data_IF_160225522126
#
_entry.id   IF_160225522126
#
_cell.length_a   1.000
_cell.length_b   1.000
_cell.length_c   1.000
_cell.angle_alpha   90.00
_cell.angle_beta   90.00
_cell.angle_gamma   90.00
#
_symmetry.space_group_name_H-M   'P 1'
#
loop_
_entity.id
_entity.type
_entity.pdbx_description
1 polymer ?
#
# COMPACT_ATOMS: atom_id res chain seq x y z
N UNK A 1 48.90 8.77 46.97
CA UNK A 1 48.26 7.50 46.92
C UNK A 1 46.88 7.66 47.84
N UNK A 2 45.99 6.65 46.69
CA UNK A 2 44.53 6.25 47.75
C UNK A 2 43.98 7.67 47.48
N UNK A 3 42.84 7.73 46.61
CA UNK A 3 41.43 7.11 46.41
C UNK A 3 40.10 7.46 47.49
N UNK A 4 38.93 7.26 46.93
CA UNK A 4 37.78 7.55 47.47
C UNK A 4 37.05 8.45 47.26
N UNK A 5 36.13 8.89 46.59
CA UNK A 5 34.58 9.54 46.34
C UNK A 5 33.81 8.48 45.93
N UNK A 6 33.45 7.86 47.55
CA UNK A 6 31.88 7.30 47.26
C UNK A 6 31.39 7.77 47.67
N UNK A 7 30.24 8.51 46.82
CA UNK A 7 29.00 8.97 47.49
C UNK A 7 27.67 8.56 46.77
N UNK A 8 27.14 7.35 47.29
CA UNK A 8 26.00 6.82 47.14
C UNK A 8 24.76 8.15 47.69
N UNK A 9 23.76 8.43 46.87
CA UNK A 9 22.50 8.29 47.33
C UNK A 9 21.54 8.35 46.15
N UNK A 10 20.89 7.53 47.19
CA UNK A 10 19.48 6.48 46.58
C UNK A 10 17.94 7.09 46.82
N UNK A 11 17.00 6.78 46.13
CA UNK A 11 15.67 6.77 46.13
C UNK A 11 15.42 8.27 45.48
N UNK A 12 14.62 8.38 44.14
CA UNK A 12 13.76 7.26 44.05
C UNK A 12 13.13 7.78 42.36
N UNK A 13 12.40 6.84 42.21
CA UNK A 13 11.27 6.78 40.78
C UNK A 13 11.92 7.19 39.35
N UNK A 14 10.82 6.18 38.87
CA UNK A 14 11.16 5.75 37.60
C UNK A 14 10.69 6.79 36.24
N UNK A 15 10.98 6.70 35.29
CA UNK A 15 10.42 6.87 34.12
C UNK A 15 11.40 7.04 33.38
N UNK A 16 11.29 5.33 31.97
CA UNK A 16 12.31 5.60 31.31
C UNK A 16 11.72 6.67 29.71
N UNK A 17 13.04 7.56 29.51
CA UNK A 17 13.10 8.19 28.35
C UNK A 17 13.72 7.64 27.39
N UNK A 18 13.51 6.52 26.63
CA UNK A 18 13.83 5.61 25.29
C UNK A 18 12.57 5.43 24.56
N UNK A 19 12.43 6.67 23.41
CA UNK A 19 11.60 6.10 22.65
C UNK A 19 12.16 7.68 21.09
N UNK A 20 13.02 7.53 20.61
CA UNK A 20 12.89 5.84 19.77
C UNK A 20 10.89 6.16 18.74
N UNK A 21 11.00 7.39 18.64
CA UNK A 21 9.71 8.23 17.66
C UNK A 21 10.11 7.87 16.14
N UNK A 22 10.49 6.34 15.56
CA UNK A 22 9.80 6.20 14.73
C UNK A 22 8.96 6.23 13.97
N UNK A 23 8.65 6.45 13.08
CA UNK A 23 7.11 5.80 12.44
C UNK A 23 5.59 6.82 12.63
N UNK A 24 5.76 8.13 11.87
CA UNK A 24 4.77 8.56 11.28
C UNK A 24 3.81 7.47 9.87
N UNK A 25 3.34 6.91 10.04
CA UNK A 25 2.27 6.19 9.46
C UNK A 25 1.09 6.33 9.88
N UNK A 26 0.59 7.00 10.01
CA UNK A 26 -1.10 6.52 10.73
C UNK A 26 -2.29 8.04 9.35
N UNK A 27 -1.60 9.22 9.69
CA UNK A 27 -2.03 10.54 9.39
C UNK A 27 -2.55 10.57 8.13
N UNK A 28 -2.23 9.78 7.09
CA UNK A 28 -2.47 10.23 5.86
C UNK A 28 -4.27 9.35 5.78
N UNK A 29 -4.49 8.58 6.14
CA UNK A 29 -6.12 7.83 6.59
C UNK A 29 -6.42 8.82 7.08
N UNK A 30 -6.69 9.68 8.35
CA UNK A 30 -7.00 10.32 8.76
C UNK A 30 -7.20 11.56 7.36
N UNK A 31 -6.53 12.33 6.79
CA UNK A 31 -6.53 13.20 5.94
C UNK A 31 -7.45 13.16 4.49
N UNK A 32 -7.29 11.83 3.96
CA UNK A 32 -8.34 11.38 2.86
C UNK A 32 -9.41 10.94 3.18
N UNK A 33 -9.54 10.37 4.60
CA UNK A 33 -10.75 10.31 5.06
C UNK A 33 -11.58 11.81 5.18
N UNK A 34 -11.21 12.46 5.65
CA UNK A 34 -11.48 13.95 5.60
C UNK A 34 -11.62 14.41 4.79
N UNK A 35 -10.80 14.39 3.91
CA UNK A 35 -10.64 14.77 2.11
C UNK A 35 -12.19 14.20 1.58
N UNK A 36 -12.20 12.84 1.85
CA UNK A 36 -13.12 12.51 1.01
C UNK A 36 -14.64 12.27 1.76
N UNK A 37 -14.40 12.61 2.80
CA UNK A 37 -16.40 13.40 3.86
C UNK A 37 -16.40 14.47 2.72
N UNK A 38 -15.14 15.38 3.27
CA UNK A 38 -16.26 16.97 2.70
C UNK A 38 -16.18 16.66 0.80
N UNK A 39 -15.64 15.77 -0.04
CA UNK A 39 -15.76 15.95 -1.33
C UNK A 39 -17.35 15.34 -1.45
N UNK A 40 -17.48 14.34 -0.61
CA UNK A 40 -18.83 13.31 -0.88
C UNK A 40 -20.28 14.53 -0.44
N UNK A 41 -19.92 15.23 0.70
CA UNK A 41 -21.15 16.66 1.16
C UNK A 41 -20.73 17.55 0.17
N UNK A 42 -19.67 17.45 -1.07
CA UNK A 42 -20.33 18.44 -2.29
C UNK A 42 -20.37 18.09 -3.82
N UNK A 43 -21.37 16.78 -3.35
CA UNK A 43 -21.97 16.38 -4.51
C UNK A 43 -21.22 15.75 -6.24
N UNK A 44 -20.27 15.60 -6.00
CA UNK A 44 -19.14 15.38 -7.35
C UNK A 44 -19.45 13.84 -7.55
N UNK A 45 -20.31 13.52 -8.59
CA UNK A 45 -20.93 12.57 -9.16
C UNK A 45 -19.99 10.90 -8.44
N UNK A 46 -20.68 10.37 -8.31
CA UNK A 46 -20.73 8.99 -6.81
C UNK A 46 -20.28 7.80 -7.04
N UNK A 47 -19.80 7.60 -8.13
CA UNK A 47 -20.10 5.87 -8.28
C UNK A 47 -18.54 4.89 -7.83
N UNK A 48 -17.75 6.16 -8.39
CA UNK A 48 -16.29 5.24 -8.14
C UNK A 48 -15.71 5.83 -6.69
N UNK A 49 -16.18 6.83 -6.29
CA UNK A 49 -15.57 7.45 -5.12
C UNK A 49 -16.12 7.31 -3.66
N UNK A 50 -17.74 6.70 -3.81
CA UNK A 50 -18.14 5.44 -2.44
C UNK A 50 -17.79 4.85 -2.60
N UNK A 51 -16.83 3.78 -3.26
CA UNK A 51 -16.54 2.45 -3.09
C UNK A 51 -15.20 2.61 -2.58
N UNK A 52 -14.64 3.66 -3.12
CA UNK A 52 -13.39 4.01 -2.50
C UNK A 52 -12.97 4.84 -0.96
N UNK A 53 -14.21 5.46 -0.75
CA UNK A 53 -14.20 5.73 0.63
C UNK A 53 -14.62 4.39 2.24
N UNK A 54 -15.35 3.52 1.33
CA UNK A 54 -15.68 2.14 1.91
C UNK A 54 -14.38 1.30 1.71
N UNK A 55 -13.50 1.11 0.88
CA UNK A 55 -12.07 0.72 0.69
C UNK A 55 -11.45 1.38 2.21
N UNK A 56 -10.87 2.83 1.46
CA UNK A 56 -10.15 3.71 2.88
C UNK A 56 -10.62 3.55 3.99
N UNK A 57 -11.96 3.08 4.42
CA UNK A 57 -12.21 3.13 5.99
C UNK A 57 -12.21 1.86 6.60
N UNK A 58 -12.12 0.73 5.53
CA UNK A 58 -11.43 -0.50 6.00
C UNK A 58 -10.32 -1.01 5.55
N UNK A 59 -9.46 -0.24 5.55
CA UNK A 59 -7.62 -0.09 5.91
C UNK A 59 -7.32 -0.52 4.50
N UNK A 60 -5.89 -0.55 4.94
CA UNK A 60 -4.72 -1.16 4.13
C UNK A 60 -5.29 -3.05 3.59
N UNK A 61 -5.90 -3.46 4.00
CA UNK A 61 -6.15 -4.79 3.65
C UNK A 61 -7.29 -4.93 2.40
N UNK A 62 -8.16 -3.51 2.81
CA UNK A 62 -9.37 -3.03 1.68
C UNK A 62 -8.35 -3.13 0.37
N UNK A 63 -6.93 -2.17 0.28
CA UNK A 63 -6.50 -2.00 -0.87
C UNK A 63 -5.42 -2.73 -1.29
N UNK A 64 -5.49 -4.33 -0.88
CA UNK A 64 -4.39 -4.96 -1.31
C UNK A 64 -5.70 -6.35 -2.18
N UNK A 65 -4.20 -6.88 -2.95
CA UNK A 65 -4.90 -7.33 -4.09
C UNK A 65 -5.60 -9.15 -3.64
N UNK A 66 -6.67 -9.38 -4.57
CA UNK A 66 -7.52 -10.27 -3.86
C UNK A 66 -6.42 -11.69 -4.25
N UNK A 67 -5.50 -11.69 -5.54
CA UNK A 67 -4.74 -12.95 -6.07
C UNK A 67 -3.18 -12.16 -6.19
N UNK A 68 -2.44 -13.26 -6.45
CA UNK A 68 -1.30 -13.24 -6.51
C UNK A 68 -1.08 -12.77 -7.73
N UNK A 69 -1.91 -13.04 -8.78
CA UNK A 69 -1.89 -12.75 -10.49
C UNK A 69 -2.42 -11.06 -10.55
N UNK A 70 -3.20 -10.66 -9.90
CA UNK A 70 -3.81 -9.54 -10.03
C UNK A 70 -2.76 -8.63 -9.30
N UNK A 71 -2.19 -8.78 -8.12
CA UNK A 71 -0.93 -8.33 -7.17
C UNK A 71 0.43 -8.07 -8.77
N UNK A 72 0.67 -9.13 -9.15
CA UNK A 72 1.97 -9.41 -10.14
C UNK A 72 1.12 -8.18 -11.55
N UNK A 73 0.13 -8.11 -11.79
CA UNK A 73 -0.30 -7.12 -13.09
C UNK A 73 -0.14 -5.74 -12.35
N UNK A 74 -0.91 -5.61 -11.16
CA UNK A 74 -0.91 -4.15 -9.94
C UNK A 74 0.73 -3.46 -10.74
N UNK A 75 1.27 -4.04 -9.43
CA UNK A 75 2.72 -4.11 -10.13
C UNK A 75 3.54 -3.37 -10.58
N UNK A 76 3.22 -4.15 -12.10
CA UNK A 76 3.45 -3.55 -13.29
C UNK A 76 2.92 -2.64 -14.17
N UNK A 77 1.66 -2.37 -14.02
CA UNK A 77 1.07 -0.91 -13.85
C UNK A 77 1.46 -0.41 -13.29
N UNK A 78 1.68 -0.29 -12.16
CA UNK A 78 2.37 1.16 -10.74
C UNK A 78 3.67 1.20 -11.75
N UNK A 79 4.26 0.13 -11.89
CA UNK A 79 5.83 0.90 -12.53
C UNK A 79 5.96 1.54 -13.93
N UNK A 80 4.80 1.16 -14.75
CA UNK A 80 4.46 2.19 -16.07
C UNK A 80 4.06 3.20 -15.66
N UNK A 81 3.37 3.57 -14.48
CA UNK A 81 2.74 4.72 -14.55
C UNK A 81 4.02 5.89 -13.02
N UNK A 82 4.85 4.55 -12.97
CA UNK A 82 5.68 5.54 -12.26
C UNK A 82 5.59 5.81 -10.89
N UNK A 83 4.53 5.15 -9.98
CA UNK A 83 4.07 5.19 -8.40
C UNK A 83 4.63 4.51 -7.67
N UNK A 84 5.93 3.64 -8.09
CA UNK A 84 6.33 3.02 -7.22
C UNK A 84 7.85 3.19 -7.55
N UNK A 85 9.15 2.63 -6.82
CA UNK A 85 10.41 2.63 -7.09
C UNK A 85 10.79 2.07 -8.17
N UNK A 86 11.24 1.57 -9.13
CA UNK A 86 10.75 0.49 -10.21
C UNK A 86 11.91 -0.48 -9.91
N UNK A 87 13.52 -0.44 -9.44
CA UNK A 87 14.58 -1.50 -8.66
C UNK A 87 13.91 -2.44 -7.75
N UNK A 88 13.54 -2.37 -7.25
CA UNK A 88 12.95 -2.84 -6.29
C UNK A 88 11.42 -3.72 -6.45
N UNK A 89 11.11 -3.15 -6.55
CA UNK A 89 9.04 -3.68 -7.98
C UNK A 89 9.97 -4.69 -8.51
N UNK A 90 10.31 -4.38 -9.93
CA UNK A 90 10.96 -5.19 -10.77
C UNK A 90 11.35 -6.40 -10.10
N UNK A 91 12.27 -6.55 -9.17
CA UNK A 91 12.57 -8.11 -8.78
C UNK A 91 11.10 -8.37 -8.22
N UNK A 92 10.62 -8.34 -6.93
CA UNK A 92 9.30 -8.14 -6.71
C UNK A 92 8.75 -9.16 -8.09
N UNK A 93 8.00 -7.92 -8.88
CA UNK A 93 7.29 -9.00 -10.27
C UNK A 93 8.17 -10.13 -10.90
N UNK A 94 9.43 -10.15 -10.76
CA UNK A 94 9.71 -10.90 -11.61
C UNK A 94 9.44 -12.43 -10.59
N UNK A 95 9.78 -12.39 -9.43
CA UNK A 95 10.03 -13.42 -8.38
C UNK A 95 8.68 -13.87 -8.01
N UNK A 96 7.57 -13.03 -8.54
CA UNK A 96 6.41 -13.08 -8.21
C UNK A 96 5.66 -13.98 -9.59
N UNK A 97 5.97 -13.37 -10.58
CA UNK A 97 5.83 -14.24 -12.00
C UNK A 97 6.18 -15.54 -11.77
N UNK A 98 7.38 -15.77 -11.56
CA UNK A 98 8.03 -16.66 -11.33
C UNK A 98 7.43 -18.15 -10.38
N UNK A 99 7.03 -17.53 -9.59
CA UNK A 99 6.33 -18.31 -8.44
C UNK A 99 4.72 -18.92 -8.92
N UNK A 100 4.18 -17.87 -9.89
CA UNK A 100 2.92 -18.28 -10.48
C UNK A 100 3.21 -18.87 -11.65
N UNK A 101 3.86 -19.33 -12.11
CA UNK A 101 4.46 -19.91 -13.50
C UNK A 101 4.28 -19.25 -14.63
N UNK A 102 4.35 -17.93 -14.35
CA UNK A 102 3.97 -16.97 -15.50
C UNK A 102 4.95 -16.67 -16.53
N UNK A 103 5.96 -17.09 -16.61
CA UNK A 103 6.64 -17.03 -17.33
C UNK A 103 6.83 -16.49 -18.57
N UNK A 104 5.75 -17.16 -19.11
CA UNK A 104 5.30 -16.64 -20.90
C UNK A 104 4.24 -16.08 -20.86
N UNK A 105 4.62 -15.15 -22.29
CA UNK A 105 3.56 -13.77 -22.31
C UNK A 105 1.99 -14.84 -22.87
N UNK A 106 1.87 -16.43 -23.17
CA UNK A 106 0.64 -17.41 -22.72
C UNK A 106 0.17 -17.64 -22.26
N UNK A 107 1.07 -17.82 -21.19
CA UNK A 107 0.90 -18.08 -19.52
C UNK A 107 0.03 -17.13 -19.10
N UNK A 108 0.60 -15.56 -18.91
CA UNK A 108 0.37 -14.10 -18.12
C UNK A 108 -1.20 -14.01 -19.59
N UNK A 109 -1.25 -13.93 -20.55
CA UNK A 109 -2.57 -13.51 -21.13
C UNK A 109 -3.98 -14.49 -20.95
N UNK A 110 -3.22 -15.98 -20.26
CA UNK A 110 -4.75 -16.78 -19.86
C UNK A 110 -5.12 -16.27 -18.20
N UNK A 111 -4.54 -15.27 -17.44
CA UNK A 111 -4.80 -14.80 -16.49
C UNK A 111 -5.56 -13.91 -16.65
N UNK A 112 -6.67 -13.89 -16.49
CA UNK A 112 -7.39 -12.86 -16.28
C UNK A 112 -7.53 -11.64 -15.40
N UNK A 113 -6.87 -12.00 -14.12
CA UNK A 113 -6.82 -11.34 -12.78
C UNK A 113 -5.22 -10.57 -13.69
N UNK A 114 -4.51 -11.50 -13.93
CA UNK A 114 -2.67 -10.79 -14.34
C UNK A 114 -3.58 -9.36 -15.07
N UNK A 115 -3.88 -9.85 -16.08
CA UNK A 115 -4.73 -8.48 -17.34
C UNK A 115 -5.18 -7.38 -17.10
N UNK A 116 -5.81 -8.04 -16.12
CA UNK A 116 -7.07 -6.73 -15.16
C UNK A 116 -6.06 -6.01 -14.69
N UNK A 117 -4.78 -6.49 -13.82
CA UNK A 117 -4.27 -5.79 -12.96
C UNK A 117 -2.93 -4.76 -13.70
N UNK A 118 -2.72 -5.03 -15.14
CA UNK A 118 -2.10 -4.51 -15.78
C UNK A 118 -2.53 -3.00 -16.68
N UNK A 119 -3.94 -3.39 -16.58
CA UNK A 119 -4.98 -2.07 -16.75
C UNK A 119 -5.13 -1.47 -15.53
N UNK A 120 -4.51 -1.64 -14.56
CA UNK A 120 -4.45 -0.65 -13.04
C UNK A 120 -5.44 -1.55 -12.08
N UNK A 121 -6.77 -2.38 -12.93
CA UNK A 121 -7.44 -2.82 -12.01
C UNK A 121 -7.48 -3.62 -10.89
N UNK A 122 -7.58 -3.61 -9.63
CA UNK A 122 -6.94 -4.07 -8.29
C UNK A 122 -8.49 -4.91 -7.92
N UNK A 123 -8.84 -6.06 -8.03
CA UNK A 123 -9.60 -6.94 -7.21
C UNK A 123 -9.08 -7.12 -6.15
N UNK A 124 -10.19 -6.66 -4.99
CA UNK A 124 -9.34 -6.77 -3.69
C UNK A 124 -9.86 -7.66 -3.25
N UNK A 125 -8.78 -8.34 -1.90
CA UNK A 125 -9.47 -9.33 -1.21
C UNK A 125 -11.15 -9.69 -0.63
N UNK A 126 -11.69 -8.59 -0.54
CA UNK A 126 -12.79 -8.26 -0.19
C UNK A 126 -13.96 -8.58 -1.44
N UNK A 127 -13.08 -8.96 -2.92
CA UNK A 127 -14.06 -9.15 -3.85
C UNK A 127 -14.54 -7.64 -4.48
N UNK A 128 -13.99 -6.64 -4.10
CA UNK A 128 -14.26 -5.31 -4.36
C UNK A 128 -13.42 -4.91 -5.55
N UNK A 129 -13.25 -3.91 -6.37
CA UNK A 129 -12.98 -3.88 -7.79
C UNK A 129 -12.51 -1.97 -7.69
N UNK A 130 -11.26 -1.84 -7.08
CA UNK A 130 -10.28 -0.39 -7.67
C UNK A 130 -10.26 -0.20 -8.93
N UNK A 131 -10.74 0.69 -10.01
CA UNK A 131 -9.92 0.96 -11.32
C UNK A 131 -8.57 2.08 -11.29
N UNK A 132 -7.49 2.00 -10.45
CA UNK A 132 -6.68 2.90 -10.29
C UNK A 132 -6.41 4.25 -11.51
N UNK A 133 -6.79 3.34 -12.95
CA UNK A 133 -6.65 4.27 -14.40
C UNK A 133 -7.56 5.49 -14.35
N UNK A 134 -8.66 5.00 -13.77
CA UNK A 134 -9.69 6.06 -13.77
C UNK A 134 -9.97 6.95 -12.65
N UNK A 135 -8.94 6.93 -11.68
CA UNK A 135 -9.20 7.70 -10.38
C UNK A 135 -8.98 9.40 -10.73
N UNK A 136 -8.22 9.86 -12.01
CA UNK A 136 -7.56 10.87 -12.40
C UNK A 136 -6.13 11.44 -12.23
N UNK A 137 -5.83 12.58 -12.08
CA UNK A 137 -4.64 13.06 -11.62
C UNK A 137 -4.74 13.84 -10.72
N UNK A 138 -5.87 14.12 -9.65
CA UNK A 138 -5.68 15.21 -8.64
C UNK A 138 -4.46 14.70 -7.97
N UNK A 139 -4.07 15.82 -7.05
CA UNK A 139 -3.16 15.47 -5.85
C UNK A 139 -3.42 14.14 -4.83
N UNK A 140 -5.06 14.04 -4.81
CA UNK A 140 -5.78 13.16 -3.79
C UNK A 140 -5.48 11.43 -5.01
N UNK A 141 -6.06 11.43 -6.22
CA UNK A 141 -5.85 10.77 -6.70
C UNK A 141 -4.47 9.76 -6.84
N UNK A 142 -3.56 10.70 -7.04
CA UNK A 142 -1.93 10.01 -7.05
C UNK A 142 -1.29 9.57 -5.79
N UNK A 143 -2.08 10.53 -4.53
CA UNK A 143 -1.68 10.06 -3.20
C UNK A 143 -2.41 8.00 -3.33
N UNK A 144 -3.74 8.01 -3.67
CA UNK A 144 -4.66 7.01 -3.81
C UNK A 144 -3.74 6.03 -4.40
N UNK A 145 -3.61 6.19 -5.86
CA UNK A 145 -2.75 5.33 -6.33
C UNK A 145 -1.50 5.08 -5.87
N UNK A 146 -0.43 5.48 -5.45
CA UNK A 146 0.46 5.41 -4.90
C UNK A 146 0.58 4.97 -3.80
N UNK A 147 -0.54 4.40 -2.48
CA UNK A 147 -0.81 3.87 -1.27
C UNK A 147 -0.97 2.50 -2.06
N UNK A 148 -1.62 2.12 -3.12
CA UNK A 148 -2.45 1.20 -3.44
C UNK A 148 -1.61 0.21 -3.86
N UNK A 149 -0.30 0.75 -4.60
CA UNK A 149 0.32 0.22 -5.02
C UNK A 149 2.13 0.19 -4.27
N UNK A 150 2.35 0.45 -3.12
CA UNK A 150 2.87 0.42 -2.00
C UNK A 150 2.24 -0.78 -1.29
N UNK A 151 0.65 -0.66 -0.77
CA UNK A 151 0.63 -2.09 0.12
C UNK A 151 0.51 -3.35 -0.82
N UNK A 152 0.60 -3.22 -2.55
CA UNK A 152 0.50 -4.35 -3.34
C UNK A 152 1.75 -5.04 -3.47
N UNK A 153 2.86 -4.25 -3.12
CA UNK A 153 4.04 -4.22 -3.48
C UNK A 153 4.65 -4.95 -2.17
N UNK A 154 4.33 -4.38 -1.38
CA UNK A 154 4.49 -4.84 0.52
C UNK A 154 3.90 -6.85 0.74
N UNK A 155 2.52 -6.30 -0.26
CA UNK A 155 1.80 -7.84 -0.57
C UNK A 155 2.76 -8.53 -1.04
N UNK A 156 3.45 -8.22 -2.44
CA UNK A 156 3.92 -8.97 -3.19
C UNK A 156 5.55 -9.84 -2.36
N UNK A 157 6.39 -8.94 -1.53
CA UNK A 157 7.50 -9.48 -1.02
C UNK A 157 6.65 -10.10 0.02
N UNK A 158 5.41 -10.26 1.03
CA UNK A 158 5.22 -11.39 1.66
C UNK A 158 4.81 -12.89 0.44
N UNK A 159 4.29 -12.96 -0.20
CA UNK A 159 4.25 -13.89 -1.66
C UNK A 159 5.55 -14.46 -1.75
N UNK A 160 6.62 -14.27 -2.04
CA UNK A 160 7.82 -14.41 -2.49
C UNK A 160 8.90 -14.61 -0.77
N UNK A 161 8.39 -14.23 0.32
CA UNK A 161 9.16 -14.23 1.28
C UNK A 161 8.61 -15.76 1.61
#
# INVERSE_FOLDING_TARGET
MTLIKRAVNTVGVAALMAAASYVQAASWQESLSNAANQLSQNGASSGNLSGLTGLLNGGTQSLSAGSMNNAAGILEYCMKQKLVAATNTENVKNQLLNKLGLTSQQEQQKQTDYVQGLTGLLNTGEGKQLNLSTLGNTPLAEKVKTKACDIVLKQGLKFIS
#
